data_IF_251214230388
#
_entry.id   IF_251214230388
#
_cell.length_a   1.000
_cell.length_b   1.000
_cell.length_c   1.000
_cell.angle_alpha   90.00
_cell.angle_beta   90.00
_cell.angle_gamma   90.00
#
_symmetry.space_group_name_H-M   'P 1'
#
loop_
_entity.id
_entity.type
_entity.pdbx_description
1 polymer ?
#
# COMPACT_ATOMS: atom_id res chain seq x y z
N UNK A 1 -20.93 28.16 29.59
CA UNK A 1 -19.77 27.43 30.00
C UNK A 1 -19.26 26.02 28.35
N UNK A 2 -18.41 26.45 27.48
CA UNK A 2 -18.52 25.34 26.41
C UNK A 2 -17.42 24.45 26.79
N UNK A 3 -17.72 23.54 27.62
CA UNK A 3 -16.46 21.62 27.86
C UNK A 3 -16.49 21.99 26.46
N UNK A 4 -14.80 22.30 26.63
CA UNK A 4 -13.73 21.52 25.52
C UNK A 4 -14.02 20.30 25.18
N UNK A 5 -14.91 19.53 24.91
CA UNK A 5 -15.12 18.32 24.54
C UNK A 5 -13.52 17.34 23.59
N UNK A 6 -12.91 16.81 23.95
CA UNK A 6 -11.96 16.23 23.65
C UNK A 6 -12.30 15.88 21.69
N UNK A 7 -11.85 16.06 20.72
CA UNK A 7 -12.30 15.25 19.25
C UNK A 7 -12.53 14.14 19.15
N UNK A 8 -13.17 13.61 18.83
CA UNK A 8 -13.33 11.94 18.84
C UNK A 8 -12.28 11.09 18.36
N UNK A 9 -11.39 10.41 18.95
CA UNK A 9 -10.27 9.45 18.09
C UNK A 9 -10.86 9.21 17.00
N UNK A 10 -9.75 10.21 15.94
CA UNK A 10 -9.69 9.93 14.38
C UNK A 10 -9.94 8.46 13.99
N UNK A 11 -11.41 7.67 14.41
CA UNK A 11 -10.86 6.35 13.97
C UNK A 11 -10.95 5.60 12.85
N UNK A 12 -11.28 6.35 11.57
CA UNK A 12 -10.97 6.12 10.27
C UNK A 12 -9.92 6.51 10.01
N UNK A 13 -9.25 5.41 10.10
CA UNK A 13 -7.88 5.01 9.14
C UNK A 13 -7.75 5.85 7.75
N UNK A 14 -7.44 7.18 7.50
CA UNK A 14 -7.34 7.66 6.55
C UNK A 14 -7.19 6.58 5.01
N UNK A 15 -7.33 6.77 3.70
CA UNK A 15 -7.12 6.05 2.81
C UNK A 15 -5.88 5.98 2.50
N UNK A 16 -5.20 6.79 2.99
CA UNK A 16 -3.44 7.06 2.77
C UNK A 16 -3.22 6.16 3.95
N UNK A 17 -3.75 6.35 5.37
CA UNK A 17 -2.84 5.32 6.11
C UNK A 17 -3.38 4.18 5.59
N UNK A 18 -4.74 3.48 5.32
CA UNK A 18 -4.69 2.21 4.59
C UNK A 18 -3.79 1.50 3.57
N UNK A 19 -3.59 2.77 2.46
CA UNK A 19 -2.57 2.14 1.15
C UNK A 19 -1.31 2.39 1.94
N UNK A 20 -0.62 2.93 2.58
CA UNK A 20 0.50 2.80 3.11
C UNK A 20 0.52 1.41 4.11
N UNK A 21 -0.29 0.86 4.47
CA UNK A 21 -0.23 -0.39 4.82
C UNK A 21 0.04 -1.54 4.25
N UNK A 22 -1.42 -1.11 3.09
CA UNK A 22 -0.88 -2.35 1.99
C UNK A 22 0.38 -2.36 1.17
N UNK A 23 0.73 -1.26 1.24
CA UNK A 23 2.18 -1.30 0.67
C UNK A 23 3.24 -1.67 1.18
N UNK A 24 3.22 -1.74 2.76
CA UNK A 24 3.92 -2.44 3.56
C UNK A 24 3.51 -4.16 3.40
N UNK A 25 2.60 -4.40 3.26
CA UNK A 25 1.96 -5.88 3.26
C UNK A 25 2.37 -6.02 1.45
N UNK A 26 2.83 -5.38 0.83
CA UNK A 26 2.98 -6.01 -0.47
C UNK A 26 4.50 -5.89 -0.61
N UNK A 27 5.37 -4.73 0.36
CA UNK A 27 6.74 -5.55 0.39
C UNK A 27 6.94 -6.69 1.05
N UNK A 28 6.25 -6.86 2.00
CA UNK A 28 6.51 -8.58 3.10
C UNK A 28 5.99 -9.49 2.13
N UNK A 29 5.15 -9.44 1.19
CA UNK A 29 4.59 -10.68 0.44
C UNK A 29 5.68 -10.82 -0.69
N UNK A 30 6.34 -9.42 -1.41
CA UNK A 30 7.54 -9.59 -2.08
C UNK A 30 8.84 -10.47 -1.30
N UNK A 31 8.98 -10.34 -0.63
CA UNK A 31 10.30 -10.93 0.53
C UNK A 31 10.16 -12.31 0.74
N UNK A 32 9.19 -12.51 1.15
CA UNK A 32 8.05 -14.24 1.22
C UNK A 32 8.60 -14.76 0.02
N UNK A 33 7.48 -14.40 -1.40
CA UNK A 33 7.88 -14.95 -2.39
C UNK A 33 9.68 -15.45 -2.78
N UNK A 34 10.19 -13.90 -2.63
CA UNK A 34 11.39 -13.86 -2.72
C UNK A 34 12.65 -14.91 -2.29
N UNK A 35 12.15 -15.20 -0.83
CA UNK A 35 12.68 -16.37 -0.17
C UNK A 35 12.25 -17.28 -0.08
N UNK A 36 10.90 -17.88 -0.74
CA UNK A 36 10.52 -19.09 -1.30
C UNK A 36 10.98 -19.78 -2.12
N UNK A 37 11.55 -18.43 -3.50
CA UNK A 37 12.43 -18.88 -4.85
C UNK A 37 13.58 -19.59 -4.33
N UNK A 38 14.22 -19.22 -3.21
CA UNK A 38 15.96 -19.31 -2.94
C UNK A 38 15.59 -20.79 -2.65
N UNK A 39 14.87 -21.29 -1.51
CA UNK A 39 14.36 -22.28 -0.59
C UNK A 39 13.97 -23.58 -1.72
N UNK A 40 13.45 -23.42 -3.17
CA UNK A 40 13.18 -24.67 -4.25
C UNK A 40 13.23 -23.48 -5.31
N UNK A 41 14.34 -23.76 -5.93
CA UNK A 41 14.70 -23.17 -6.54
C UNK A 41 14.38 -24.08 -8.27
N UNK A 42 14.35 -24.77 -8.29
CA UNK A 42 14.16 -25.91 -9.44
C UNK A 42 12.73 -26.88 -9.31
N UNK A 43 11.69 -26.08 -8.52
CA UNK A 43 10.37 -27.05 -8.40
C UNK A 43 9.11 -25.81 -9.31
N UNK A 44 8.50 -27.05 -10.08
CA UNK A 44 7.42 -26.29 -10.94
C UNK A 44 6.43 -25.02 -10.21
N UNK A 45 6.89 -25.04 -9.00
CA UNK A 45 6.14 -24.19 -8.08
C UNK A 45 7.01 -22.89 -8.30
N UNK A 46 7.94 -22.53 -8.62
CA UNK A 46 8.90 -21.54 -8.73
C UNK A 46 8.52 -20.47 -9.95
N UNK A 47 8.01 -21.22 -10.83
CA UNK A 47 7.05 -20.18 -12.06
C UNK A 47 5.92 -19.60 -11.36
N UNK A 48 4.78 -19.86 -10.25
CA UNK A 48 4.04 -19.66 -9.78
C UNK A 48 4.50 -18.32 -9.05
N UNK A 49 6.26 -18.84 -8.24
CA UNK A 49 6.54 -17.81 -7.33
C UNK A 49 7.08 -16.61 -7.70
N UNK A 50 7.62 -16.78 -8.89
CA UNK A 50 7.92 -15.68 -9.91
C UNK A 50 6.85 -14.75 -10.36
N UNK A 51 5.87 -15.74 -10.92
CA UNK A 51 4.46 -14.63 -10.95
C UNK A 51 3.96 -13.66 -10.29
N UNK A 52 3.69 -14.85 -8.82
CA UNK A 52 3.80 -13.61 -8.13
C UNK A 52 4.63 -12.31 -7.45
N UNK A 53 6.12 -12.54 -7.24
CA UNK A 53 6.63 -11.71 -7.49
C UNK A 53 6.67 -10.23 -8.32
N UNK A 54 6.08 -10.73 -9.61
CA UNK A 54 5.89 -9.67 -10.59
C UNK A 54 4.57 -9.00 -10.56
N UNK A 55 3.22 -10.07 -9.94
CA UNK A 55 1.95 -9.24 -9.59
C UNK A 55 2.46 -8.23 -8.22
N UNK A 56 3.02 -8.50 -7.35
CA UNK A 56 3.63 -7.98 -6.62
C UNK A 56 4.23 -6.47 -6.60
N UNK A 57 5.24 -6.67 -7.30
CA UNK A 57 5.60 -5.66 -7.74
C UNK A 57 5.06 -4.19 -8.75
N UNK A 58 4.18 -4.69 -9.51
CA UNK A 58 2.88 -4.17 -10.00
C UNK A 58 1.42 -3.67 -8.98
N UNK A 59 1.80 -4.38 -7.62
CA UNK A 59 0.50 -3.65 -7.20
C UNK A 59 1.34 -3.11 -5.92
N UNK A 60 2.41 -2.79 -5.86
CA UNK A 60 3.40 -1.83 -5.41
C UNK A 60 3.85 -0.69 -6.10
N UNK A 61 3.71 -0.55 -7.37
CA UNK A 61 3.87 0.68 -8.38
C UNK A 61 1.98 1.03 -8.19
N UNK A 62 1.20 0.94 -8.31
CA UNK A 62 0.13 1.14 -7.69
C UNK A 62 0.04 1.49 -6.96
N UNK A 63 -0.27 1.28 -5.91
CA UNK A 63 -0.22 1.86 -4.26
C UNK A 63 0.40 3.07 -4.23
N UNK A 64 1.73 3.21 -5.01
CA UNK A 64 2.20 4.01 -4.43
C UNK A 64 2.21 5.53 -5.57
N UNK A 65 1.26 4.75 -6.87
CA UNK A 65 0.47 6.18 -7.46
C UNK A 65 -1.03 6.08 -6.73
N UNK A 66 -1.27 5.46 -6.21
CA UNK A 66 -2.66 6.09 -5.50
C UNK A 66 -2.29 7.51 -4.26
N UNK A 67 -1.34 6.85 -4.32
CA UNK A 67 -0.88 7.67 -2.23
C UNK A 67 -0.29 9.11 -3.05
N UNK A 68 0.60 9.11 -4.08
CA UNK A 68 0.60 10.09 -5.16
C UNK A 68 -0.58 10.98 -4.91
N UNK A 69 -2.10 10.31 -5.55
CA UNK A 69 -2.96 11.29 -6.27
C UNK A 69 -3.37 11.82 -4.84
N UNK A 70 -3.69 10.75 -3.93
CA UNK A 70 -4.39 11.72 -2.46
C UNK A 70 -3.63 12.93 -1.95
N UNK A 71 -2.38 13.10 -1.71
CA UNK A 71 -1.45 13.84 -1.39
C UNK A 71 -1.06 14.99 -2.51
N UNK A 72 -1.50 14.73 -3.39
CA UNK A 72 -2.05 16.39 -4.70
C UNK A 72 -3.17 16.79 -4.05
N UNK A 73 -2.85 17.93 -3.77
CA UNK A 73 -3.69 18.78 -3.06
C UNK A 73 -4.61 19.43 -4.20
N UNK A 74 -5.99 19.15 -3.73
CA UNK A 74 -6.93 19.41 -5.16
C UNK A 74 -6.31 21.31 -5.29
N UNK A 75 -6.40 21.59 -6.77
CA UNK A 75 -5.90 22.80 -7.19
C UNK A 75 -7.05 24.12 -6.34
N UNK A 76 -6.10 24.87 -6.16
CA UNK A 76 -7.05 25.91 -5.28
C UNK A 76 -8.18 26.30 -6.33
N UNK A 77 -9.26 25.93 -5.98
CA UNK A 77 -9.93 26.12 -6.69
C UNK A 77 -10.30 27.98 -6.78
N UNK A 78 -10.12 28.77 -8.28
CA UNK A 78 -9.98 30.36 -8.53
C UNK A 78 -11.17 30.68 -7.97
N UNK A 79 -11.52 31.22 -6.69
CA UNK A 79 -12.68 31.58 -6.40
C UNK A 79 -12.96 32.95 -7.30
N UNK A 80 -13.66 32.71 -7.73
CA UNK A 80 -14.22 33.66 -9.00
C UNK A 80 -15.10 34.91 -8.70
#
# INVERSE_FOLDING_TARGET
>A
MLKIVPDPPHNAHSLEDTLMVAADYALCAEVVAQQAMLMQPKSPVSLLIMASMHELDALRKLLESALVQIQKPADPQTMH
#
